data_IF_665841369608
#
_entry.id   IF_665841369608
#
_cell.length_a   1.000
_cell.length_b   1.000
_cell.length_c   1.000
_cell.angle_alpha   90.00
_cell.angle_beta   90.00
_cell.angle_gamma   90.00
#
_symmetry.space_group_name_H-M   'P 1'
#
loop_
_entity.id
_entity.type
_entity.pdbx_description
1 polymer ?
#
# COMPACT_ATOMS: atom_id res chain seq x y z
N UNK A 1 -1.94 -2.34 5.06
CA UNK A 1 -2.59 -1.90 3.81
C UNK A 1 -1.00 -1.50 2.58
N UNK A 2 -0.91 -1.74 1.87
CA UNK A 2 0.13 -1.51 1.03
C UNK A 2 -0.54 -0.93 -0.03
N UNK A 3 0.18 -0.03 -1.02
CA UNK A 3 -0.87 1.11 -2.07
C UNK A 3 0.65 1.09 -3.18
N UNK A 4 0.54 0.33 -3.98
CA UNK A 4 1.65 -0.25 -4.87
C UNK A 4 1.41 0.59 -5.89
N UNK A 5 3.27 1.27 -5.99
CA UNK A 5 3.40 2.15 -7.23
C UNK A 5 4.84 2.32 -7.94
N UNK A 6 5.05 3.34 -8.33
CA UNK A 6 6.69 3.91 -8.64
C UNK A 6 6.74 5.10 -7.67
N UNK A 7 7.53 4.83 -6.73
CA UNK A 7 7.87 5.95 -6.17
C UNK A 7 8.93 7.25 -6.97
N UNK A 8 8.31 8.12 -6.82
CA UNK A 8 8.75 9.31 -7.78
C UNK A 8 7.93 9.69 -9.12
N UNK A 9 7.18 8.62 -9.55
CA UNK A 9 6.13 8.79 -10.72
C UNK A 9 4.68 8.96 -10.15
N UNK A 10 4.57 10.42 -9.35
CA UNK A 10 3.02 10.39 -9.37
C UNK A 10 2.25 10.81 -10.35
N UNK A 11 0.67 10.63 -10.38
CA UNK A 11 -0.68 11.05 -10.96
C UNK A 11 -0.26 10.22 -11.99
N UNK A 12 0.29 8.78 -12.14
CA UNK A 12 0.63 7.63 -13.08
C UNK A 12 -0.55 6.57 -12.69
N UNK A 13 -1.15 6.00 -13.92
CA UNK A 13 -2.40 5.39 -13.19
C UNK A 13 -1.90 4.01 -12.45
N UNK A 14 -0.24 3.55 -13.08
CA UNK A 14 0.52 2.64 -12.23
C UNK A 14 0.75 2.84 -10.86
N UNK A 15 0.82 4.34 -10.54
CA UNK A 15 0.92 4.93 -8.94
C UNK A 15 -0.23 5.05 -8.31
N UNK A 16 -1.85 4.28 -8.57
CA UNK A 16 -2.84 5.27 -7.92
C UNK A 16 -3.41 4.45 -6.72
N UNK A 17 -2.36 3.22 -6.34
CA UNK A 17 -2.24 2.73 -5.51
C UNK A 17 -1.62 3.78 -4.07
N UNK A 18 -1.00 4.09 -4.44
CA UNK A 18 -0.26 4.80 -3.50
C UNK A 18 -1.03 6.84 -2.77
N UNK A 19 -2.11 6.83 -4.42
CA UNK A 19 -2.63 8.00 -3.71
C UNK A 19 -4.07 7.52 -3.16
N UNK A 20 -4.35 6.31 -3.53
CA UNK A 20 -5.42 5.38 -2.50
C UNK A 20 -5.23 5.62 -0.94
N UNK A 21 -4.02 5.04 -1.25
CA UNK A 21 -3.40 5.62 0.63
C UNK A 21 -3.05 7.11 1.09
N UNK A 22 -2.72 7.77 0.55
CA UNK A 22 -2.59 8.85 0.47
C UNK A 22 -4.03 9.65 1.18
N UNK A 23 -5.09 9.02 0.43
CA UNK A 23 -6.23 9.57 0.70
C UNK A 23 -6.96 8.56 1.94
N UNK A 24 -6.60 7.62 2.12
CA UNK A 24 -7.04 6.74 3.40
C UNK A 24 -5.94 7.24 4.68
N UNK A 25 -5.28 7.68 4.76
CA UNK A 25 -4.06 7.74 5.65
C UNK A 25 -5.16 9.52 5.92
N UNK A 26 -5.41 10.22 5.41
CA UNK A 26 -6.42 11.62 5.39
C UNK A 26 -8.02 11.59 6.19
N UNK A 27 -8.43 10.21 5.43
CA UNK A 27 -9.37 9.85 6.51
C UNK A 27 -9.34 9.66 7.57
N UNK A 28 -8.48 8.37 8.20
CA UNK A 28 -7.85 8.14 9.73
C UNK A 28 -7.16 8.98 10.24
N UNK A 29 -7.43 10.44 10.01
CA UNK A 29 -6.18 11.28 10.34
C UNK A 29 -5.22 10.74 10.68
N UNK A 30 -4.03 10.28 10.05
CA UNK A 30 -2.76 10.41 9.99
C UNK A 30 -2.05 10.51 9.01
N UNK A 31 -2.43 11.21 8.55
CA UNK A 31 -1.62 11.83 6.87
C UNK A 31 -0.20 12.40 7.57
N UNK A 32 -0.18 13.72 8.29
CA UNK A 32 1.06 13.94 9.03
C UNK A 32 1.95 12.83 10.02
N UNK A 33 1.48 11.81 9.88
CA UNK A 33 2.24 10.73 10.21
C UNK A 33 2.93 9.75 9.10
N UNK A 34 3.43 10.29 8.25
CA UNK A 34 3.97 9.62 7.15
C UNK A 34 5.18 9.44 7.54
N UNK A 35 6.66 8.30 7.57
CA UNK A 35 7.94 8.51 7.85
C UNK A 35 8.40 7.19 6.90
N UNK A 36 9.87 7.58 6.69
CA UNK A 36 10.32 6.92 5.76
C UNK A 36 11.06 5.77 6.67
N UNK A 37 10.58 4.45 6.76
CA UNK A 37 11.30 3.53 7.47
C UNK A 37 12.41 2.57 6.68
N UNK A 38 13.64 2.80 6.92
CA UNK A 38 14.92 2.08 5.91
C UNK A 38 14.83 0.94 6.28
N UNK A 39 14.14 0.16 6.49
CA UNK A 39 14.27 -1.36 7.06
C UNK A 39 13.24 -2.10 6.02
N UNK A 40 12.16 -1.16 5.22
CA UNK A 40 11.54 -1.82 4.34
C UNK A 40 11.45 -1.29 3.34
N UNK A 41 12.40 0.22 3.33
CA UNK A 41 12.20 1.33 1.80
C UNK A 41 10.91 1.70 1.83
N UNK A 42 9.90 2.07 2.29
CA UNK A 42 8.39 2.48 2.17
C UNK A 42 8.55 3.73 3.20
N UNK A 43 7.34 4.65 2.51
CA UNK A 43 6.60 5.14 3.32
C UNK A 43 5.64 4.39 4.71
N UNK A 44 5.94 4.84 5.41
CA UNK A 44 4.71 4.20 6.62
C UNK A 44 4.36 5.10 7.66
N UNK A 45 2.98 4.86 7.61
CA UNK A 45 1.92 5.52 8.48
C UNK A 45 1.28 4.34 9.49
N UNK A 46 1.08 4.84 10.58
CA UNK A 46 0.22 3.83 11.99
C UNK A 46 -0.85 4.77 11.82
N UNK A 47 -2.14 3.44 12.16
CA UNK A 47 -3.32 4.39 12.19
C UNK A 47 -4.09 3.15 13.18
N UNK A 48 -5.34 3.99 14.01
CA UNK A 48 -5.87 2.72 14.94
C UNK A 48 -7.58 3.01 13.87
N UNK A 49 -8.35 1.88 13.69
CA UNK A 49 -9.62 2.00 13.35
C UNK A 49 -10.15 0.67 14.01
N UNK A 50 -11.33 0.75 14.41
CA UNK A 50 -12.24 -0.14 15.04
C UNK A 50 -11.87 -1.15 15.99
N UNK A 51 -11.03 -0.66 16.28
CA UNK A 51 -10.15 -1.35 17.69
C UNK A 51 -8.75 -1.93 16.96
N UNK A 52 -8.83 -2.42 15.34
CA UNK A 52 -7.34 -2.56 15.06
C UNK A 52 -6.70 -1.62 14.44
N UNK A 53 -5.00 -2.15 14.80
CA UNK A 53 -4.00 -1.44 14.43
C UNK A 53 -3.65 -1.80 12.96
N UNK A 54 -3.02 -0.66 12.25
CA UNK A 54 -3.32 -0.85 10.50
C UNK A 54 -2.03 0.25 10.16
N UNK A 55 -0.86 -0.85 9.53
CA UNK A 55 0.49 -0.37 8.34
C UNK A 55 -0.09 -0.05 7.53
N UNK A 56 -0.08 1.21 7.04
CA UNK A 56 0.05 2.03 6.07
C UNK A 56 1.16 1.95 5.61
N UNK A 57 1.26 1.40 4.17
CA UNK A 57 2.60 1.52 3.61
C UNK A 57 3.09 1.99 1.84
N UNK A 58 3.53 2.76 1.34
CA UNK A 58 4.27 2.82 0.08
C UNK A 58 5.72 2.95 -0.09
N UNK A 59 5.97 1.75 -0.46
CA UNK A 59 7.13 1.60 -0.97
C UNK A 59 8.23 2.71 -1.67
N UNK A 60 9.03 2.89 -1.43
CA UNK A 60 10.03 3.65 -2.50
C UNK A 60 11.21 3.19 -3.01
N UNK A 61 10.54 2.29 -3.85
CA UNK A 61 10.75 1.65 -5.10
C UNK A 61 9.96 1.49 -6.18
N UNK A 62 10.57 1.18 -7.42
CA UNK A 62 9.42 1.01 -8.89
C UNK A 62 8.96 -0.58 -8.54
N UNK A 63 8.10 -0.11 -9.16
CA UNK A 63 6.61 -1.69 -9.32
C UNK A 63 7.10 -3.02 -9.19
N UNK A 64 7.98 -3.12 -10.10
CA UNK A 64 8.69 -4.71 -9.68
C UNK A 64 9.51 -5.21 -8.90
N UNK A 65 9.96 -3.61 -8.02
CA UNK A 65 10.38 -4.42 -6.66
C UNK A 65 9.32 -3.93 -5.35
N UNK A 66 8.28 -3.63 -5.43
CA UNK A 66 7.55 -3.11 -4.14
C UNK A 66 7.41 -4.38 -3.34
N UNK A 67 7.54 -5.67 -4.19
CA UNK A 67 7.26 -6.87 -3.09
C UNK A 67 8.11 -7.24 -2.35
N UNK A 68 9.59 -6.73 -2.72
CA UNK A 68 10.66 -6.55 -1.39
C UNK A 68 10.38 -5.78 0.17
N UNK A 69 9.75 -4.69 -0.27
CA UNK A 69 9.25 -3.66 0.95
C UNK A 69 8.24 -4.23 1.38
N UNK A 70 7.06 -5.10 0.65
CA UNK A 70 5.87 -5.35 1.51
C UNK A 70 6.17 -6.53 2.34
N UNK A 71 7.07 -7.42 1.91
CA UNK A 71 7.71 -8.57 2.16
C UNK A 71 8.56 -8.07 3.78
N UNK A 72 9.51 -7.36 3.50
CA UNK A 72 10.25 -6.62 4.67
C UNK A 72 9.22 -6.16 5.89
N UNK A 73 8.29 -4.87 5.36
CA UNK A 73 6.98 -4.68 6.43
C UNK A 73 6.40 -6.05 7.62
N UNK A 74 6.23 -7.06 6.76
CA UNK A 74 5.46 -8.21 6.79
C UNK A 74 6.17 -8.24 8.07
N UNK A 75 7.63 -9.09 7.75
CA UNK A 75 8.21 -9.46 9.05
C UNK A 75 8.66 -8.77 9.81
N UNK A 76 8.25 -7.04 10.13
CA UNK A 76 9.25 -6.83 10.89
C UNK A 76 7.60 -6.25 11.88
N UNK A 77 6.33 -6.11 10.88
CA UNK A 77 5.11 -6.18 12.16
C UNK A 77 4.72 -7.22 12.28
N UNK A 78 5.15 -8.80 12.19
CA UNK A 78 4.89 -10.18 12.13
C UNK A 78 3.92 -10.18 11.64
N UNK A 79 3.25 -10.15 10.60
CA UNK A 79 1.87 -9.76 9.94
C UNK A 79 1.99 -11.35 8.66
N UNK A 80 0.93 -12.22 8.29
CA UNK A 80 0.98 -13.11 7.88
C UNK A 80 0.28 -12.68 6.58
N UNK A 81 0.18 -13.17 5.06
CA UNK A 81 0.07 -12.75 3.98
C UNK A 81 -1.80 -12.67 3.98
N UNK A 82 -2.80 -12.74 4.91
CA UNK A 82 -4.11 -12.72 5.39
C UNK A 82 -4.33 -11.67 6.02
N UNK A 83 -3.07 -10.79 6.62
CA UNK A 83 -3.11 -9.64 7.17
C UNK A 83 -2.92 -8.19 6.08
N UNK A 84 -2.91 -8.95 4.65
CA UNK A 84 -1.67 -7.67 3.83
C UNK A 84 -3.26 -7.33 2.63
N UNK A 85 -3.33 -6.35 2.56
CA UNK A 85 -4.29 -5.84 1.64
C UNK A 85 -3.49 -5.36 0.78
N UNK A 86 -3.58 -5.37 -0.29
CA UNK A 86 -2.69 -4.35 -1.67
C UNK A 86 -3.82 -4.16 -2.20
N UNK A 87 -3.47 -2.08 -2.85
CA UNK A 87 -3.96 -1.69 -3.68
C UNK A 87 -3.38 -1.21 -4.74
N UNK A 88 -3.97 -1.83 -5.97
CA UNK A 88 -2.90 -1.46 -7.17
C UNK A 88 -4.36 -1.10 -8.45
N UNK A 89 -3.73 -0.88 -9.71
CA UNK A 89 -4.31 -0.50 -10.45
C UNK A 89 -4.24 -1.96 -11.34
N UNK A 90 -5.92 -1.92 -12.13
CA UNK A 90 -6.63 -2.97 -12.68
C UNK A 90 -6.45 -3.00 -14.38
N UNK A 91 -5.83 -3.46 -15.24
CA UNK A 91 -6.22 -3.29 -16.86
C UNK A 91 -7.48 -3.90 -17.47
N UNK A 92 -7.78 -4.98 -16.54
CA UNK A 92 -9.46 -5.60 -17.07
C UNK A 92 -10.32 -4.91 -17.01
N UNK A 93 -10.25 -3.96 -15.88
CA UNK A 93 -11.38 -3.55 -15.40
C UNK A 93 -11.41 -2.12 -15.96
N UNK A 94 -12.75 -1.25 -16.41
CA UNK A 94 -13.55 -0.21 -16.60
C UNK A 94 -13.05 0.79 -15.82
N UNK A 95 -12.88 1.97 -16.34
CA UNK A 95 -11.77 3.30 -15.12
C UNK A 95 -13.46 3.48 -14.36
N UNK A 96 -12.99 3.87 -12.51
CA UNK A 96 -13.95 3.75 -11.42
C UNK A 96 -14.52 2.56 -10.86
N UNK A 97 -14.47 1.56 -11.87
CA UNK A 97 -14.86 0.04 -11.33
C UNK A 97 -13.72 -0.06 -9.89
N UNK A 98 -14.12 -0.95 -9.20
CA UNK A 98 -13.10 -1.32 -8.32
C UNK A 98 -13.56 -2.62 -7.54
N UNK A 99 -12.84 -3.48 -6.81
CA UNK A 99 -13.19 -4.66 -6.67
C UNK A 99 -12.54 -5.37 -5.43
N UNK A 100 -12.34 -6.25 -4.66
CA UNK A 100 -11.94 -7.20 -3.74
C UNK A 100 -11.78 -8.18 -3.94
N UNK A 101 -10.63 -8.91 -4.37
CA UNK A 101 -10.24 -10.24 -4.39
C UNK A 101 -8.76 -10.64 -3.32
N UNK A 102 -9.52 -11.92 -2.70
CA UNK A 102 -8.40 -13.13 -2.21
C UNK A 102 -8.14 -13.56 -2.87
N UNK A 103 -6.48 -13.95 -2.95
CA UNK A 103 -5.44 -14.16 -4.14
C UNK A 103 -5.55 -13.79 -5.50
N UNK A 104 -5.43 -15.06 -6.22
CA UNK A 104 -5.04 -14.49 -7.75
C UNK A 104 -3.97 -14.72 -8.29
N UNK A 105 -3.62 -14.71 -9.87
CA UNK A 105 -2.28 -14.34 -10.36
C UNK A 105 -2.26 -12.63 -9.82
N UNK A 106 -1.07 -12.64 -10.46
CA UNK A 106 -0.41 -10.74 -10.42
C UNK A 106 -0.58 -10.88 -12.15
N UNK A 107 -1.89 -10.79 -12.52
CA UNK A 107 -2.76 -10.67 -14.06
C UNK A 107 -3.50 -10.04 -13.63
#
# INVERSE_FOLDING_TARGET
VAGLGNYGLWGTRHSVGMEVLDRLARQLAVAEGWRMDKRCCADVALATAHGLELVLLKPRRFMNLNGLSVASAAEIYNLGPEDIYLVHDDLDKALGKVAIKLGGSAR
#
